data_IF_253688214006
#
_entry.id   IF_253688214006
#
_cell.length_a   1.000
_cell.length_b   1.000
_cell.length_c   1.000
_cell.angle_alpha   90.00
_cell.angle_beta   90.00
_cell.angle_gamma   90.00
#
_symmetry.space_group_name_H-M   'P 1'
#
loop_
_entity.id
_entity.type
_entity.pdbx_description
1 polymer ?
#
# COMPACT_ATOMS: atom_id res chain seq x y z
N UNK A 1 -34.18 34.67 15.52
CA UNK A 1 -34.16 35.00 17.37
C UNK A 1 -34.59 34.18 17.46
N UNK A 2 -34.27 33.30 18.80
CA UNK A 2 -35.28 32.39 19.57
C UNK A 2 -36.43 33.14 20.04
N UNK A 3 -37.68 32.77 20.64
CA UNK A 3 -38.83 33.28 21.01
C UNK A 3 -38.69 33.77 22.23
N UNK A 4 -37.51 33.34 23.05
CA UNK A 4 -37.03 34.12 24.42
C UNK A 4 -36.54 35.22 24.29
N UNK A 5 -35.57 35.43 23.04
CA UNK A 5 -34.72 36.62 22.75
C UNK A 5 -35.69 37.70 22.63
N UNK A 6 -36.64 37.03 21.46
CA UNK A 6 -38.20 38.63 21.31
C UNK A 6 -38.51 39.01 22.54
N UNK A 7 -38.98 38.17 23.28
CA UNK A 7 -39.43 38.58 24.50
C UNK A 7 -38.72 39.26 25.54
N UNK A 8 -37.51 39.35 25.54
CA UNK A 8 -36.37 40.03 26.06
C UNK A 8 -36.58 41.36 25.54
N UNK A 9 -35.62 41.45 24.54
CA UNK A 9 -35.97 42.51 23.74
C UNK A 9 -37.20 43.71 24.23
N UNK A 10 -38.53 43.07 23.96
CA UNK A 10 -39.54 43.55 24.47
C UNK A 10 -39.89 44.56 25.61
N UNK A 11 -39.38 42.99 26.41
CA UNK A 11 -39.46 43.52 27.92
C UNK A 11 -38.75 44.85 28.57
N UNK A 12 -37.42 44.73 27.53
CA UNK A 12 -36.41 45.67 27.58
C UNK A 12 -36.64 46.77 27.25
N UNK A 13 -37.53 47.33 25.82
CA UNK A 13 -37.88 48.22 25.03
C UNK A 13 -38.88 49.07 26.31
N UNK A 14 -39.83 48.14 26.41
CA UNK A 14 -41.12 49.12 28.21
C UNK A 14 -40.22 49.04 29.04
N UNK A 15 -39.01 48.68 29.58
CA UNK A 15 -38.31 48.96 30.57
C UNK A 15 -38.00 50.09 30.15
N UNK A 16 -37.25 50.76 29.67
CA UNK A 16 -36.70 51.90 28.94
C UNK A 16 -37.60 53.01 29.18
N UNK A 17 -38.81 52.86 28.01
CA UNK A 17 -40.20 54.14 27.99
C UNK A 17 -40.32 54.12 29.13
N UNK A 18 -40.67 53.10 30.55
CA UNK A 18 -41.11 53.68 31.79
C UNK A 18 -40.23 54.36 32.67
N UNK A 19 -38.37 54.13 32.22
CA UNK A 19 -37.57 54.50 33.02
C UNK A 19 -37.79 56.22 32.66
N UNK A 20 -37.93 56.49 31.55
CA UNK A 20 -38.50 57.85 30.55
C UNK A 20 -39.64 58.63 30.95
N UNK A 21 -40.08 57.93 32.10
CA UNK A 21 -41.22 58.78 32.43
C UNK A 21 -42.86 58.59 32.20
N UNK A 22 -43.15 57.77 30.80
CA UNK A 22 -43.77 57.24 30.25
C UNK A 22 -44.64 55.94 30.88
N UNK A 23 -46.19 56.42 30.74
CA UNK A 23 -46.85 55.74 31.52
C UNK A 23 -47.65 54.62 30.91
N UNK A 24 -47.73 54.81 29.06
CA UNK A 24 -48.87 54.75 28.23
C UNK A 24 -47.68 54.47 26.62
N UNK A 25 -47.58 53.40 25.84
CA UNK A 25 -47.45 53.31 24.80
C UNK A 25 -48.38 53.41 23.38
N UNK A 26 -48.14 54.40 22.34
CA UNK A 26 -49.09 53.94 21.60
C UNK A 26 -49.24 53.18 20.26
N UNK A 27 -50.32 52.70 19.87
CA UNK A 27 -50.65 51.36 19.11
C UNK A 27 -49.51 51.98 17.91
N UNK A 28 -49.52 53.09 17.67
CA UNK A 28 -48.18 53.55 16.48
C UNK A 28 -46.94 53.19 16.52
N UNK A 29 -46.53 53.45 17.73
CA UNK A 29 -44.95 53.11 18.32
C UNK A 29 -44.70 51.48 18.53
N UNK A 30 -45.90 50.86 19.22
CA UNK A 30 -45.62 49.42 19.91
C UNK A 30 -45.39 48.75 18.30
N UNK A 31 -46.49 49.32 16.82
CA UNK A 31 -46.68 48.71 15.52
C UNK A 31 -45.35 48.63 14.91
N UNK A 32 -44.77 50.02 14.91
CA UNK A 32 -43.23 50.45 14.45
C UNK A 32 -42.16 49.56 15.12
N UNK A 33 -42.31 49.59 16.42
CA UNK A 33 -41.31 48.78 17.38
C UNK A 33 -41.23 46.85 16.60
N UNK A 34 -42.18 46.65 16.13
CA UNK A 34 -43.00 45.38 16.30
C UNK A 34 -42.45 44.96 14.68
N UNK A 35 -42.71 45.90 13.97
CA UNK A 35 -41.99 46.02 12.37
C UNK A 35 -41.10 45.87 12.36
N UNK A 36 -39.80 46.59 12.96
CA UNK A 36 -38.87 46.53 13.30
C UNK A 36 -37.90 45.28 13.67
N UNK A 37 -38.75 44.72 14.75
CA UNK A 37 -38.26 43.47 15.40
C UNK A 37 -38.51 41.98 14.55
N UNK A 38 -39.45 42.11 13.75
CA UNK A 38 -39.85 41.30 12.80
C UNK A 38 -38.92 41.14 11.46
N UNK A 39 -38.32 42.37 10.88
CA UNK A 39 -37.96 42.45 10.00
C UNK A 39 -35.94 41.96 10.52
N UNK A 40 -35.86 42.05 11.71
CA UNK A 40 -34.58 42.03 12.24
C UNK A 40 -34.65 40.23 12.21
N UNK A 41 -35.96 39.70 13.13
CA UNK A 41 -35.74 38.70 12.97
C UNK A 41 -36.20 37.30 12.01
N UNK A 42 -36.57 37.91 10.75
CA UNK A 42 -36.55 37.35 9.46
C UNK A 42 -35.03 37.43 9.02
N UNK A 43 -34.22 38.79 9.38
CA UNK A 43 -32.79 38.38 8.58
C UNK A 43 -31.89 37.74 9.59
N UNK A 44 -32.42 37.28 11.02
CA UNK A 44 -31.55 36.89 11.85
C UNK A 44 -31.44 35.03 11.60
N UNK A 45 -33.09 34.84 11.11
CA UNK A 45 -33.71 33.57 10.85
C UNK A 45 -32.90 33.32 9.08
N UNK A 46 -32.56 34.33 8.10
CA UNK A 46 -32.22 33.72 6.84
C UNK A 46 -30.77 33.26 7.22
N UNK A 47 -30.06 34.54 8.14
CA UNK A 47 -28.59 34.55 8.42
C UNK A 47 -28.11 33.14 8.83
N UNK A 48 -29.13 32.38 10.12
CA UNK A 48 -28.64 31.13 10.79
C UNK A 48 -28.85 30.04 9.97
N UNK A 49 -29.95 30.05 8.68
CA UNK A 49 -30.27 29.15 7.53
C UNK A 49 -28.64 29.25 6.88
N UNK A 50 -28.60 29.67 6.37
CA UNK A 50 -27.20 30.12 5.38
C UNK A 50 -25.86 29.35 6.14
N UNK A 51 -25.70 30.05 7.33
CA UNK A 51 -24.86 29.38 7.92
C UNK A 51 -24.72 27.86 8.68
N UNK A 52 -25.73 27.31 8.75
CA UNK A 52 -26.26 26.02 9.14
C UNK A 52 -25.92 25.29 7.64
N UNK A 53 -26.25 25.61 6.46
CA UNK A 53 -25.98 25.12 5.11
C UNK A 53 -24.39 25.51 4.86
N UNK A 54 -23.89 26.38 5.29
CA UNK A 54 -22.45 26.15 4.99
C UNK A 54 -21.82 25.16 5.89
N UNK A 55 -22.32 25.58 7.14
CA UNK A 55 -21.49 23.81 8.30
C UNK A 55 -21.64 22.64 7.75
N UNK A 56 -23.23 22.83 7.05
CA UNK A 56 -23.69 21.48 6.65
C UNK A 56 -22.65 20.95 5.54
N UNK A 57 -21.97 21.89 4.82
CA UNK A 57 -21.61 21.80 3.00
C UNK A 57 -20.44 21.22 3.38
N UNK A 58 -19.74 22.26 4.45
CA UNK A 58 -17.95 22.03 5.11
C UNK A 58 -18.13 20.48 5.54
N UNK A 59 -19.02 19.98 6.35
CA UNK A 59 -18.91 18.82 6.99
C UNK A 59 -18.73 17.88 5.64
N UNK A 60 -19.91 18.04 5.17
CA UNK A 60 -19.66 17.17 3.78
C UNK A 60 -18.42 17.17 2.94
N UNK A 61 -17.97 17.78 2.81
CA UNK A 61 -16.76 18.12 2.02
C UNK A 61 -15.67 17.84 2.85
N UNK A 62 -15.68 17.71 4.07
CA UNK A 62 -14.69 17.08 4.70
C UNK A 62 -14.75 15.79 5.38
N UNK A 63 -15.77 15.35 5.35
CA UNK A 63 -16.06 13.94 5.36
C UNK A 63 -16.29 13.12 4.24
N UNK A 64 -16.22 14.08 2.62
CA UNK A 64 -15.92 13.23 1.63
C UNK A 64 -14.40 13.32 1.17
N UNK A 65 -13.12 14.01 1.82
CA UNK A 65 -12.11 14.42 1.64
C UNK A 65 -11.46 13.09 2.34
N UNK A 66 -12.15 12.82 3.68
CA UNK A 66 -11.19 12.10 4.72
C UNK A 66 -11.58 10.66 4.21
N UNK A 67 -13.33 10.22 3.48
CA UNK A 67 -13.05 9.13 2.78
C UNK A 67 -12.15 8.78 1.31
N UNK A 68 -12.32 9.67 0.75
CA UNK A 68 -11.20 9.69 -0.50
C UNK A 68 -9.26 9.59 -0.38
N UNK A 69 -9.47 10.45 1.04
CA UNK A 69 -8.18 9.88 1.72
C UNK A 69 -8.15 8.75 1.90
N UNK A 70 -8.63 7.93 3.11
CA UNK A 70 -8.40 6.60 3.23
C UNK A 70 -9.00 5.66 1.99
N UNK A 71 -9.61 5.74 1.21
CA UNK A 71 -9.08 5.25 -0.11
C UNK A 71 -8.37 4.94 -1.00
N UNK A 72 -8.01 6.58 -1.27
CA UNK A 72 -6.51 6.28 -2.19
C UNK A 72 -5.83 5.85 -0.87
N UNK A 73 -5.01 5.52 0.15
CA UNK A 73 -4.10 5.42 1.17
C UNK A 73 -4.15 3.37 0.91
N UNK A 74 -5.78 3.00 1.05
CA UNK A 74 -6.03 1.71 1.03
C UNK A 74 -5.53 1.28 -0.39
N UNK A 75 -6.01 1.73 -1.32
CA UNK A 75 -6.13 1.57 -2.96
C UNK A 75 -4.42 1.33 -3.06
N UNK A 76 -3.68 2.51 -2.99
CA UNK A 76 -2.34 2.34 -2.78
C UNK A 76 -1.54 1.82 -2.29
N UNK A 77 -1.90 1.21 -1.10
CA UNK A 77 -1.27 0.13 -0.47
C UNK A 77 -1.15 -1.30 -0.84
N UNK A 78 -2.93 -1.55 -1.57
CA UNK A 78 -3.00 -2.74 -2.45
C UNK A 78 -2.34 -3.15 -4.01
N UNK A 79 -2.20 -1.73 -3.91
CA UNK A 79 -1.29 -1.49 -5.16
C UNK A 79 -0.32 -1.90 -5.55
N UNK A 80 0.30 -1.48 -4.33
CA UNK A 80 2.38 -1.44 -3.90
C UNK A 80 1.95 -2.90 -3.70
N UNK A 81 1.63 -3.45 -2.69
CA UNK A 81 1.52 -4.99 -2.06
C UNK A 81 1.71 -5.69 -3.53
N UNK A 82 0.51 -5.77 -4.50
CA UNK A 82 0.72 -6.25 -5.48
C UNK A 82 1.76 -6.06 -6.75
N UNK A 83 2.41 -4.72 -6.83
CA UNK A 83 3.90 -4.73 -7.14
C UNK A 83 4.68 -5.80 -6.93
N UNK A 84 4.80 -5.46 -5.48
CA UNK A 84 6.08 -6.55 -4.87
C UNK A 84 6.06 -8.05 -5.19
N UNK A 85 4.29 -8.05 -4.87
CA UNK A 85 4.70 -10.15 -5.22
C UNK A 85 5.08 -10.06 -6.61
N UNK A 86 4.23 -9.32 -7.72
CA UNK A 86 4.64 -9.78 -9.48
C UNK A 86 6.28 -9.51 -9.37
N UNK A 87 7.06 -8.37 -8.79
CA UNK A 87 8.20 -8.44 -9.21
C UNK A 87 9.23 -9.47 -8.40
N UNK A 88 8.43 -10.22 -7.08
CA UNK A 88 9.16 -10.91 -6.51
C UNK A 88 8.81 -12.64 -7.65
N UNK A 89 7.83 -12.94 -8.09
CA UNK A 89 7.58 -13.76 -8.96
C UNK A 89 8.08 -13.71 -10.11
N UNK A 90 8.70 -12.24 -10.41
CA UNK A 90 9.35 -12.21 -12.08
C UNK A 90 10.90 -12.78 -11.65
N UNK A 91 11.33 -12.29 -10.35
CA UNK A 91 12.48 -13.07 -9.74
C UNK A 91 12.84 -14.26 -9.51
N UNK A 92 11.94 -14.93 -9.26
CA UNK A 92 11.94 -16.02 -8.89
C UNK A 92 11.84 -16.46 -10.30
N UNK A 93 10.79 -16.78 -10.79
CA UNK A 93 11.05 -17.28 -12.32
C UNK A 93 12.29 -17.16 -12.86
N UNK A 94 13.06 -15.85 -12.99
CA UNK A 94 14.34 -16.01 -13.43
C UNK A 94 15.36 -16.60 -13.40
N UNK A 95 15.61 -16.85 -11.66
CA UNK A 95 16.47 -17.49 -11.08
C UNK A 95 16.26 -18.99 -11.71
N UNK A 96 15.20 -19.38 -11.85
CA UNK A 96 14.83 -20.89 -11.86
C UNK A 96 15.17 -21.29 -13.42
N UNK A 97 14.89 -20.29 -14.32
CA UNK A 97 15.22 -20.13 -15.70
C UNK A 97 16.34 -20.16 -16.00
N UNK A 98 17.74 -18.97 -15.49
CA UNK A 98 19.10 -19.26 -15.37
C UNK A 98 19.51 -20.12 -15.00
N UNK A 99 19.51 -21.08 -14.11
CA UNK A 99 19.99 -22.61 -12.81
C UNK A 99 19.54 -23.62 -13.94
N UNK A 100 18.20 -23.51 -14.15
CA UNK A 100 17.69 -24.96 -14.77
C UNK A 100 17.99 -25.12 -16.41
N UNK A 101 18.01 -23.90 -16.84
CA UNK A 101 18.80 -23.76 -18.31
C UNK A 101 20.30 -24.18 -18.61
N UNK A 102 21.15 -23.32 -17.58
CA UNK A 102 22.38 -23.61 -17.43
C UNK A 102 22.87 -25.00 -17.34
N UNK A 103 21.72 -25.82 -16.38
CA UNK A 103 22.31 -27.12 -15.87
C UNK A 103 21.85 -28.08 -17.00
N UNK A 104 20.63 -27.47 -17.54
CA UNK A 104 20.42 -27.85 -18.95
C UNK A 104 21.15 -28.30 -20.50
N UNK A 105 21.58 -26.93 -20.80
CA UNK A 105 22.78 -26.66 -20.98
C UNK A 105 24.23 -27.56 -21.51
N UNK A 106 24.84 -27.60 -19.85
CA UNK A 106 25.54 -28.50 -19.42
C UNK A 106 25.60 -29.82 -19.41
N UNK A 107 24.35 -30.17 -19.39
CA UNK A 107 24.47 -31.62 -19.37
C UNK A 107 24.41 -32.12 -21.20
N UNK A 108 23.75 -31.65 -21.67
CA UNK A 108 23.85 -31.67 -22.99
C UNK A 108 25.18 -31.64 -23.66
N UNK A 109 26.06 -30.46 -23.13
CA UNK A 109 27.70 -30.40 -23.85
C UNK A 109 28.33 -31.65 -22.86
N UNK A 110 27.98 -31.97 -21.56
CA UNK A 110 28.50 -32.84 -21.14
C UNK A 110 28.21 -34.39 -21.52
N UNK A 111 27.41 -35.15 -22.35
CA UNK A 111 26.86 -36.01 -22.96
C UNK A 111 27.84 -35.79 -24.15
N UNK A 112 27.93 -34.60 -25.05
CA UNK A 112 28.96 -34.78 -26.36
C UNK A 112 29.97 -35.22 -26.05
N UNK A 113 30.65 -34.38 -25.06
CA UNK A 113 32.30 -34.89 -24.72
C UNK A 113 32.69 -35.92 -24.02
N UNK A 114 31.37 -36.68 -23.66
CA UNK A 114 31.48 -37.90 -23.03
C UNK A 114 31.45 -39.63 -24.11
N UNK A 115 31.31 -38.60 -25.32
CA UNK A 115 31.50 -39.75 -26.04
C UNK A 115 32.52 -39.23 -26.82
N UNK A 116 33.06 -38.17 -26.81
CA UNK A 116 34.69 -37.93 -27.82
C UNK A 116 36.03 -38.32 -26.92
N UNK A 117 35.78 -38.40 -25.75
CA UNK A 117 36.92 -38.63 -24.61
C UNK A 117 37.32 -37.69 -23.79
N UNK A 118 37.15 -37.16 -22.47
CA UNK A 118 37.41 -36.65 -21.76
C UNK A 118 38.33 -36.45 -20.08
N UNK A 119 38.93 -36.05 -20.20
CA UNK A 119 39.77 -36.12 -18.85
C UNK A 119 38.79 -36.17 -17.35
N UNK A 120 39.45 -37.08 -16.60
CA UNK A 120 38.45 -36.78 -15.45
C UNK A 120 38.11 -35.95 -14.95
N UNK A 121 39.50 -34.83 -14.80
CA UNK A 121 39.24 -33.76 -14.24
C UNK A 121 38.10 -32.43 -14.76
N UNK A 122 38.02 -32.29 -16.06
CA UNK A 122 37.00 -31.85 -16.81
C UNK A 122 35.74 -32.36 -16.83
N UNK A 123 35.55 -33.99 -16.55
CA UNK A 123 34.01 -34.72 -16.34
C UNK A 123 33.45 -34.07 -14.98
N UNK A 124 34.48 -33.93 -14.15
CA UNK A 124 34.44 -33.84 -12.53
C UNK A 124 33.94 -32.76 -12.10
N UNK A 125 34.66 -31.28 -12.98
CA UNK A 125 34.19 -29.75 -12.73
C UNK A 125 32.97 -29.54 -13.53
N UNK A 126 32.65 -30.19 -14.52
CA UNK A 126 31.03 -30.32 -14.80
C UNK A 126 30.19 -30.89 -14.48
N UNK A 127 30.40 -32.40 -13.63
CA UNK A 127 29.44 -32.69 -13.24
C UNK A 127 29.10 -31.81 -11.35
N UNK A 128 29.72 -31.39 -10.74
CA UNK A 128 30.00 -30.54 -9.74
C UNK A 128 29.24 -28.89 -9.96
N UNK A 129 29.51 -28.42 -11.31
CA UNK A 129 28.63 -27.19 -11.98
C UNK A 129 27.41 -27.24 -11.89
N UNK A 130 26.97 -28.54 -12.68
CA UNK A 130 25.43 -29.18 -12.66
C UNK A 130 24.92 -29.32 -11.68
N UNK A 131 25.30 -29.58 -10.61
CA UNK A 131 24.76 -29.82 -8.92
C UNK A 131 24.44 -28.92 -8.48
N UNK A 132 25.65 -27.88 -8.91
CA UNK A 132 25.36 -26.27 -8.08
C UNK A 132 24.00 -25.71 -9.00
N UNK A 133 23.74 -25.66 -10.34
CA UNK A 133 22.83 -24.93 -10.82
C UNK A 133 21.49 -26.18 -10.80
N UNK A 134 21.25 -27.28 -10.34
CA UNK A 134 20.14 -27.89 -9.85
C UNK A 134 19.83 -27.40 -8.15
N UNK A 135 21.17 -27.16 -7.16
CA UNK A 135 20.55 -26.39 -5.97
C UNK A 135 20.20 -24.99 -6.37
N UNK A 136 20.68 -24.35 -7.08
CA UNK A 136 20.02 -23.07 -6.85
C UNK A 136 18.48 -23.50 -7.70
N UNK A 137 18.19 -24.16 -8.72
CA UNK A 137 16.97 -24.16 -8.74
C UNK A 137 16.52 -24.55 -8.04
N UNK A 138 16.77 -25.45 -6.94
CA UNK A 138 16.40 -25.76 -5.35
C UNK A 138 15.73 -24.93 -4.67
N UNK A 139 17.06 -24.22 -4.59
CA UNK A 139 16.17 -22.60 -3.58
C UNK A 139 15.07 -21.65 -4.31
N UNK A 140 15.53 -21.95 -5.55
CA UNK A 140 14.22 -20.98 -5.60
C UNK A 140 12.86 -21.58 -6.03
N UNK A 141 12.72 -22.63 -6.18
CA UNK A 141 11.74 -23.81 -5.57
C UNK A 141 11.38 -23.76 -4.70
N UNK A 142 12.56 -23.32 -3.67
CA UNK A 142 11.82 -23.68 -2.36
C UNK A 142 11.54 -22.10 -1.56
N UNK A 143 11.79 -20.92 -2.11
CA UNK A 143 11.71 -19.89 -2.00
C UNK A 143 10.43 -19.53 -2.36
N UNK A 144 9.50 -20.02 -3.53
CA UNK A 144 8.46 -20.19 -3.90
C UNK A 144 7.14 -20.73 -2.82
N UNK A 145 7.41 -21.90 -2.19
CA UNK A 145 6.75 -22.40 -1.12
C UNK A 145 6.91 -21.47 0.12
N UNK A 146 8.05 -21.54 0.76
CA UNK A 146 7.94 -20.47 1.63
C UNK A 146 6.91 -19.37 1.25
N UNK A 147 7.56 -18.59 0.32
CA UNK A 147 6.48 -17.65 -0.38
C UNK A 147 5.10 -17.94 0.08
N UNK A 148 4.18 -19.18 -0.53
CA UNK A 148 3.21 -19.24 -0.30
C UNK A 148 2.62 -19.24 0.99
N UNK A 149 3.69 -19.84 1.87
CA UNK A 149 3.77 -20.31 3.48
C UNK A 149 3.73 -18.87 4.26
N UNK A 150 4.00 -17.48 3.45
CA UNK A 150 4.22 -16.03 4.27
C UNK A 150 2.63 -16.09 3.83
N UNK A 151 2.21 -16.05 2.79
CA UNK A 151 0.76 -15.24 2.69
C UNK A 151 0.08 -16.16 3.48
N UNK A 152 -0.05 -17.21 3.76
CA UNK A 152 -0.82 -18.11 4.25
C UNK A 152 -0.83 -17.50 5.97
N UNK A 153 0.29 -17.26 6.29
CA UNK A 153 0.51 -16.02 7.83
C UNK A 153 -0.14 -14.86 7.59
N UNK A 154 -0.30 -14.45 6.77
CA UNK A 154 -0.79 -13.04 6.34
C UNK A 154 -1.88 -13.00 6.43
N UNK A 155 -2.80 -13.97 5.60
CA UNK A 155 -4.09 -14.11 5.63
C UNK A 155 -4.51 -14.65 7.18
N UNK A 156 -4.14 -15.28 7.74
CA UNK A 156 -4.02 -15.45 9.41
C UNK A 156 -3.85 -14.24 10.51
N UNK A 157 -3.72 -13.40 9.96
CA UNK A 157 -3.32 -12.36 10.42
C UNK A 157 -1.82 -12.28 11.64
N UNK A 158 -1.16 -13.06 11.58
CA UNK A 158 0.11 -13.77 11.64
C UNK A 158 1.46 -12.87 11.13
N UNK A 159 1.28 -11.40 11.44
CA UNK A 159 2.41 -10.77 10.88
C UNK A 159 3.79 -10.69 10.97
N UNK A 160 3.97 -11.60 12.25
CA UNK A 160 5.74 -12.00 12.75
C UNK A 160 6.38 -13.20 11.72
N UNK A 161 5.37 -14.20 12.04
CA UNK A 161 5.29 -15.35 11.31
C UNK A 161 5.74 -15.32 9.80
N UNK A 162 4.63 -14.41 9.11
CA UNK A 162 4.72 -14.24 7.89
C UNK A 162 5.77 -13.34 7.23
N UNK A 163 6.43 -12.37 8.19
CA UNK A 163 7.45 -11.76 7.85
C UNK A 163 8.61 -12.36 8.22
N UNK A 164 8.90 -13.45 8.89
CA UNK A 164 10.18 -14.54 8.99
C UNK A 164 10.09 -15.12 7.88
N UNK A 165 8.98 -15.69 7.78
CA UNK A 165 9.32 -16.58 6.37
C UNK A 165 9.06 -16.21 4.91
N UNK A 166 8.81 -14.46 5.01
CA UNK A 166 9.28 -13.89 3.52
C UNK A 166 10.80 -13.48 3.97
N UNK A 167 11.44 -13.74 4.57
CA UNK A 167 12.85 -13.09 4.78
C UNK A 167 13.52 -13.75 4.63
N UNK A 168 13.21 -15.52 5.21
CA UNK A 168 13.81 -16.51 4.88
C UNK A 168 13.74 -17.08 2.86
N UNK A 169 12.67 -16.24 2.54
CA UNK A 169 12.38 -16.76 1.03
C UNK A 169 13.25 -15.77 -0.14
N UNK A 170 13.51 -14.49 0.63
CA UNK A 170 14.34 -13.35 -0.07
C UNK A 170 16.11 -14.03 -0.10
N UNK A 171 16.58 -14.63 1.42
CA UNK A 171 17.41 -15.35 1.03
C UNK A 171 18.07 -16.29 0.26
N UNK A 172 16.69 -17.11 0.72
CA UNK A 172 17.02 -18.41 -0.97
C UNK A 172 17.37 -17.91 -1.90
N UNK A 173 16.38 -16.90 -3.08
CA UNK A 173 16.40 -16.41 -3.79
C UNK A 173 18.02 -15.57 -3.87
N UNK A 174 18.75 -14.89 -2.88
CA UNK A 174 19.89 -14.32 -3.28
C UNK A 174 20.79 -15.85 -2.66
N UNK A 175 20.57 -16.13 -2.32
CA UNK A 175 21.58 -17.35 -2.22
C UNK A 175 21.80 -18.31 -3.74
N UNK A 176 20.26 -18.51 -4.24
CA UNK A 176 20.40 -18.75 -5.53
C UNK A 176 21.11 -18.19 -6.77
N UNK A 177 21.22 -17.36 -6.14
CA UNK A 177 21.83 -15.81 -7.54
C UNK A 177 23.66 -16.23 -7.22
N UNK A 178 23.62 -16.06 -5.91
CA UNK A 178 25.21 -16.96 -5.37
C UNK A 178 25.67 -18.14 -6.00
N UNK A 179 25.05 -18.98 -5.55
CA UNK A 179 25.43 -20.23 -6.05
C UNK A 179 25.32 -20.33 -7.89
N UNK A 180 24.73 -19.62 -8.39
CA UNK A 180 24.46 -19.64 -9.92
C UNK A 180 25.91 -18.84 -10.44
N UNK A 181 26.25 -17.66 -9.29
CA UNK A 181 27.76 -17.40 -9.98
C UNK A 181 28.61 -18.28 -9.74
N UNK A 182 28.79 -18.85 -8.80
CA UNK A 182 30.04 -19.87 -8.70
C UNK A 182 29.61 -21.12 -9.30
N UNK A 183 28.71 -22.01 -9.54
CA UNK A 183 28.40 -22.35 -10.21
C UNK A 183 29.08 -22.18 -11.60
N UNK A 184 29.04 -20.99 -12.38
CA UNK A 184 29.33 -20.34 -13.91
C UNK A 184 30.96 -20.00 -13.80
N UNK A 185 31.65 -19.76 -12.95
CA UNK A 185 33.15 -19.61 -12.53
C UNK A 185 33.60 -20.78 -12.74
N UNK A 186 32.87 -22.19 -12.03
CA UNK A 186 33.40 -23.80 -11.88
C UNK A 186 32.75 -24.44 -13.10
N UNK A 187 32.19 -24.14 -14.07
CA UNK A 187 32.17 -24.63 -15.61
C UNK A 187 33.04 -23.68 -16.38
N UNK A 188 33.21 -22.84 -16.38
CA UNK A 188 33.92 -22.01 -17.11
C UNK A 188 35.65 -22.18 -17.13
N UNK A 189 35.84 -22.48 -16.19
CA UNK A 189 37.25 -23.33 -15.29
C UNK A 189 37.39 -24.66 -16.25
N UNK A 190 36.63 -25.40 -16.29
CA UNK A 190 36.32 -26.47 -17.05
C UNK A 190 36.51 -26.36 -18.14
N UNK A 191 35.81 -25.87 -18.86
CA UNK A 191 35.93 -25.25 -20.20
C UNK A 191 37.38 -24.92 -20.62
N UNK A 192 37.48 -24.35 -19.74
CA UNK A 192 39.33 -23.23 -20.16
C UNK A 192 40.33 -24.84 -19.86
N UNK A 193 40.31 -25.69 -18.75
CA UNK A 193 41.42 -27.27 -19.02
C UNK A 193 40.93 -27.41 -20.34
N UNK A 194 39.70 -27.93 -20.67
CA UNK A 194 39.35 -28.99 -21.97
C UNK A 194 40.02 -28.30 -23.47
N UNK A 195 39.47 -27.16 -23.55
CA UNK A 195 40.09 -26.55 -24.74
C UNK A 195 41.56 -26.21 -24.38
N UNK A 196 42.09 -25.78 -23.24
CA UNK A 196 43.47 -25.73 -23.51
C UNK A 196 44.65 -26.82 -23.23
N UNK A 197 43.89 -28.30 -23.30
CA UNK A 197 44.55 -29.56 -23.06
C UNK A 197 44.14 -30.22 -24.99
N UNK A 198 43.62 -29.21 -26.13
CA UNK A 198 42.94 -29.90 -27.08
C UNK A 198 44.53 -29.45 -28.22
#
# INVERSE_FOLDING_TARGET
MKSKEVIQEVRKALGNTKQAGETSVSIEAMDNFMAQLEKRAEQVGEFNKLEHERLLKEFEANNARNIAASQNMTSHSIEMFKSVITAGQAALKSSMIINGGAAAALLAFTGKIWTEGSTKLVTNALTHSILLFCIGVLLAAFATGTTYLSQLSYASESRKTGNFINVLSVGSVLSSYVVFLYACIKASSSFTIHFGTL
#
